data_IF_067786087827
#
_entry.id   IF_067786087827
#
_cell.length_a   1.000
_cell.length_b   1.000
_cell.length_c   1.000
_cell.angle_alpha   90.00
_cell.angle_beta   90.00
_cell.angle_gamma   90.00
#
_symmetry.space_group_name_H-M   'P 1'
#
loop_
_entity.id
_entity.type
_entity.pdbx_description
1 polymer ?
#
# COMPACT_ATOMS: atom_id res chain seq x y z
N UNK A 1 -27.65 7.26 -1.94
CA UNK A 1 -28.14 8.07 -3.53
C UNK A 1 -26.79 7.93 -3.78
N UNK A 2 -26.98 8.24 -5.20
CA UNK A 2 -25.45 8.35 -6.26
C UNK A 2 -25.41 9.56 -6.45
N UNK A 3 -23.99 9.75 -6.35
CA UNK A 3 -23.45 10.89 -6.52
C UNK A 3 -24.00 12.25 -7.59
N UNK A 4 -24.52 13.30 -7.78
CA UNK A 4 -24.86 14.11 -9.08
C UNK A 4 -23.84 14.15 -10.23
N UNK A 5 -22.33 14.17 -9.43
CA UNK A 5 -21.39 13.91 -9.97
C UNK A 5 -21.21 12.31 -10.76
N UNK A 6 -20.76 11.94 -12.31
CA UNK A 6 -21.13 10.81 -12.09
C UNK A 6 -19.78 9.83 -12.72
N UNK A 7 -18.72 10.91 -11.88
CA UNK A 7 -17.29 10.34 -11.95
C UNK A 7 -16.78 9.37 -11.33
N UNK A 8 -16.15 8.11 -11.64
CA UNK A 8 -15.34 7.16 -11.63
C UNK A 8 -15.01 7.75 -9.70
N UNK A 9 -13.73 8.84 -9.59
CA UNK A 9 -13.99 9.09 -7.67
C UNK A 9 -14.81 9.86 -7.36
N UNK A 10 -15.88 10.13 -7.79
CA UNK A 10 -17.20 10.98 -6.89
C UNK A 10 -18.01 9.37 -6.72
N UNK A 11 -17.92 8.51 -7.39
CA UNK A 11 -18.65 7.20 -6.81
C UNK A 11 -17.65 6.20 -5.40
N UNK A 12 -16.61 6.42 -5.93
CA UNK A 12 -15.48 5.58 -5.17
C UNK A 12 -15.50 6.37 -3.36
N UNK A 13 -15.94 7.52 -3.57
CA UNK A 13 -15.65 8.54 -2.32
C UNK A 13 -17.09 8.23 -1.69
N UNK A 14 -17.69 8.38 -2.59
CA UNK A 14 -19.57 8.22 -2.21
C UNK A 14 -19.69 6.82 -1.35
N UNK A 15 -19.08 5.58 -1.79
CA UNK A 15 -19.10 4.15 -1.58
C UNK A 15 -18.24 4.18 -0.43
N UNK A 16 -17.38 4.93 -0.10
CA UNK A 16 -16.23 5.05 1.14
C UNK A 16 -17.64 5.62 2.32
N UNK A 17 -18.35 7.00 1.99
CA UNK A 17 -18.54 7.89 2.75
C UNK A 17 -20.32 6.81 3.14
N UNK A 18 -20.39 6.47 2.22
CA UNK A 18 -21.66 5.15 2.95
C UNK A 18 -20.85 3.90 3.93
N UNK A 19 -20.04 3.81 4.02
CA UNK A 19 -19.27 2.59 4.82
C UNK A 19 -19.21 1.27 3.98
N UNK A 20 -19.76 1.42 2.86
CA UNK A 20 -19.49 0.22 2.04
C UNK A 20 -18.38 -0.17 1.42
N UNK A 21 -17.76 0.86 1.30
CA UNK A 21 -15.88 0.51 0.98
C UNK A 21 -15.73 0.97 1.58
N UNK A 22 -14.48 -0.19 2.33
CA UNK A 22 -12.89 0.33 3.14
C UNK A 22 -11.86 1.28 2.60
N UNK A 23 -11.38 2.37 3.08
CA UNK A 23 -10.07 3.27 2.88
C UNK A 23 -9.03 2.62 1.85
N UNK A 24 -8.96 1.24 2.03
CA UNK A 24 -8.08 0.58 1.52
C UNK A 24 -8.36 0.23 0.54
N UNK A 25 -9.67 -0.14 -0.01
CA UNK A 25 -9.97 -0.66 -1.07
C UNK A 25 -9.91 0.53 -2.07
N UNK A 26 -10.76 1.48 -1.43
CA UNK A 26 -10.65 2.81 -2.52
C UNK A 26 -9.25 3.05 -2.38
N UNK A 27 -8.27 2.71 -2.18
CA UNK A 27 -6.93 3.37 -2.22
C UNK A 27 -6.52 2.52 -3.17
N UNK A 28 -6.81 1.24 -3.39
CA UNK A 28 -6.37 0.12 -4.68
C UNK A 28 -7.30 0.81 -6.24
N UNK A 29 -8.58 1.00 -5.53
CA UNK A 29 -9.72 1.66 -6.77
C UNK A 29 -8.86 3.06 -7.58
N UNK A 30 -8.53 3.77 -6.50
CA UNK A 30 -8.17 4.95 -7.28
C UNK A 30 -6.72 4.89 -8.08
N UNK A 31 -5.88 3.91 -7.48
CA UNK A 31 -4.47 3.05 -7.92
C UNK A 31 -4.83 2.44 -9.71
N UNK A 32 -5.59 1.92 -9.70
CA UNK A 32 -6.30 0.94 -10.73
C UNK A 32 -7.10 2.18 -11.92
N UNK A 33 -7.46 3.01 -11.79
CA UNK A 33 -7.63 4.48 -12.49
C UNK A 33 -6.70 4.95 -12.73
N UNK A 34 -5.84 5.60 -11.61
CA UNK A 34 -4.87 6.67 -12.24
C UNK A 34 -3.93 5.46 -13.17
N UNK A 35 -3.34 4.10 -13.37
CA UNK A 35 -2.49 3.88 -13.88
C UNK A 35 -3.39 3.50 -15.32
N UNK A 36 -4.55 2.98 -15.74
CA UNK A 36 -5.47 3.23 -16.84
C UNK A 36 -5.53 4.65 -17.32
N UNK A 37 -5.59 5.58 -16.72
CA UNK A 37 -5.35 6.88 -17.16
C UNK A 37 -4.17 7.40 -17.81
N UNK A 38 -3.08 6.77 -16.93
CA UNK A 38 -1.68 6.98 -17.37
C UNK A 38 -1.60 5.79 -18.91
N UNK A 39 -1.69 4.74 -18.65
CA UNK A 39 -1.74 4.13 -19.79
C UNK A 39 -2.32 4.47 -21.13
N UNK A 40 -3.92 5.10 -20.97
CA UNK A 40 -4.61 5.31 -22.33
C UNK A 40 -4.04 7.00 -22.67
N UNK A 41 -3.49 7.55 -21.63
CA UNK A 41 -3.66 9.02 -22.18
C UNK A 41 -1.64 9.62 -22.46
N UNK A 42 -0.95 9.16 -21.70
CA UNK A 42 0.21 8.97 -21.45
C UNK A 42 1.63 8.02 -22.86
N UNK A 43 0.66 7.01 -23.36
CA UNK A 43 1.29 5.71 -23.49
C UNK A 43 2.11 4.93 -22.78
N UNK A 44 1.70 5.03 -21.42
CA UNK A 44 2.65 4.29 -20.34
C UNK A 44 2.38 3.31 -20.47
N UNK A 45 3.36 2.06 -20.43
CA UNK A 45 3.08 0.75 -20.26
C UNK A 45 4.38 0.41 -19.92
N UNK A 46 4.08 -0.67 -18.39
CA UNK A 46 5.27 -1.09 -17.65
C UNK A 46 4.96 -2.91 -17.03
N UNK A 47 5.20 -3.70 -17.57
CA UNK A 47 5.11 -4.89 -17.35
C UNK A 47 4.68 -5.65 -16.10
N UNK A 48 5.53 -5.04 -14.87
CA UNK A 48 5.35 -5.10 -13.66
C UNK A 48 4.28 -4.45 -13.35
N UNK A 49 3.89 -3.42 -13.91
CA UNK A 49 3.02 -2.68 -13.01
C UNK A 49 1.65 -3.08 -13.33
N UNK A 50 1.60 -4.16 -14.96
CA UNK A 50 0.29 -4.45 -15.60
C UNK A 50 -0.28 -5.76 -14.44
N UNK A 51 1.37 -6.03 -13.98
CA UNK A 51 1.27 -7.90 -13.31
C UNK A 51 0.46 -7.43 -11.78
N UNK A 52 0.95 -6.29 -11.70
CA UNK A 52 0.78 -5.93 -10.10
C UNK A 52 -1.10 -5.16 -9.92
N UNK A 53 -1.00 -4.32 -11.07
CA UNK A 53 -2.87 -4.34 -11.16
C UNK A 53 -3.55 -5.07 -11.18
N UNK A 54 -3.28 -6.14 -12.24
CA UNK A 54 -3.81 -7.16 -12.73
C UNK A 54 -4.45 -8.16 -10.93
N UNK A 55 -3.43 -8.18 -10.38
CA UNK A 55 -3.48 -8.96 -9.43
C UNK A 55 -4.43 -8.22 -8.27
N UNK A 56 -4.27 -6.83 -8.23
CA UNK A 56 -5.21 -6.08 -7.49
C UNK A 56 -6.28 -5.90 -7.62
N UNK A 57 -6.56 -5.88 -9.22
CA UNK A 57 -8.04 -5.95 -9.60
C UNK A 57 -8.66 -7.41 -9.92
N UNK A 58 -7.96 -8.21 -9.68
CA UNK A 58 -8.55 -9.76 -9.35
C UNK A 58 -8.90 -9.71 -7.36
N UNK A 59 -8.52 -9.56 -6.41
CA UNK A 59 -8.15 -9.02 -5.33
C UNK A 59 -9.51 -8.08 -5.05
N UNK A 60 -10.26 -7.33 -5.64
CA UNK A 60 -11.36 -6.31 -5.88
C UNK A 60 -12.31 -7.36 -6.06
N UNK A 61 -11.98 -7.81 -7.28
CA UNK A 61 -13.30 -9.01 -8.20
C UNK A 61 -13.56 -10.18 -6.70
N UNK A 62 -12.96 -10.33 -6.50
CA UNK A 62 -12.93 -11.77 -4.97
C UNK A 62 -13.57 -10.98 -4.06
N UNK A 63 -13.32 -9.73 -3.45
CA UNK A 63 -13.89 -8.94 -2.38
C UNK A 63 -15.35 -8.88 -3.22
N UNK A 64 -15.45 -8.76 -4.01
CA UNK A 64 -16.88 -8.30 -4.41
C UNK A 64 -17.69 -9.32 -4.90
N UNK A 65 -17.83 -10.91 -5.26
CA UNK A 65 -17.72 -11.87 -5.34
C UNK A 65 -18.32 -12.34 -3.74
N UNK A 66 -17.50 -11.99 -2.72
CA UNK A 66 -17.75 -12.50 -1.31
C UNK A 66 -18.43 -11.95 -0.78
N UNK A 67 -18.93 -10.39 -0.97
CA UNK A 67 -19.87 -9.57 -0.63
C UNK A 67 -21.29 -9.44 -1.18
N UNK A 68 -21.13 -9.64 -2.10
CA UNK A 68 -22.19 -8.95 -2.76
C UNK A 68 -22.76 -10.13 -3.98
N UNK A 69 -21.56 -11.02 -4.38
CA UNK A 69 -21.91 -12.59 -5.44
C UNK A 69 -22.84 -13.59 -4.48
N UNK A 70 -23.36 -14.83 -5.39
CA UNK A 70 -23.94 -15.96 -5.04
C UNK A 70 -23.03 -16.44 -3.33
N UNK A 71 -24.41 -16.90 -2.51
CA UNK A 71 -23.59 -17.28 -1.52
C UNK A 71 -22.85 -18.75 -1.72
N UNK A 72 -22.71 -19.27 -2.62
CA UNK A 72 -22.03 -20.61 -3.32
C UNK A 72 -20.73 -20.03 -3.89
N UNK A 73 -20.15 -18.75 -3.83
CA UNK A 73 -19.45 -18.89 -4.75
C UNK A 73 -18.19 -18.81 -3.97
N UNK A 74 -17.25 -19.70 -4.47
CA UNK A 74 -15.80 -20.48 -3.77
C UNK A 74 -14.72 -19.59 -4.56
N UNK A 75 -13.31 -19.25 -3.63
CA UNK A 75 -12.46 -18.19 -3.96
C UNK A 75 -11.79 -19.93 -4.90
N UNK A 76 -11.23 -18.68 -6.11
CA UNK A 76 -10.08 -19.74 -6.76
C UNK A 76 -8.87 -18.63 -6.45
N UNK A 77 -8.12 -19.34 -6.92
CA UNK A 77 -6.69 -19.18 -6.55
C UNK A 77 -6.37 -18.03 -8.52
N UNK A 78 -5.63 -17.32 -7.80
CA UNK A 78 -5.00 -16.24 -9.01
C UNK A 78 -4.09 -17.19 -9.94
N UNK A 79 -4.19 -17.41 -11.33
CA UNK A 79 -3.18 -17.61 -12.16
C UNK A 79 -3.00 -16.58 -13.31
N UNK A 80 -1.77 -16.06 -13.28
CA UNK A 80 -1.32 -15.22 -14.16
C UNK A 80 -1.32 -15.58 -15.37
N UNK A 81 -1.90 -14.52 -16.53
CA UNK A 81 -2.05 -15.12 -17.73
C UNK A 81 -0.25 -15.05 -18.18
N UNK A 82 -0.17 -16.28 -19.47
CA UNK A 82 1.08 -16.50 -19.98
C UNK A 82 1.30 -15.00 -20.65
N UNK A 83 2.54 -14.90 -21.02
CA UNK A 83 2.85 -13.18 -22.09
C UNK A 83 2.87 -13.60 -23.53
N UNK A 84 1.59 -14.45 -23.71
CA UNK A 84 1.29 -13.96 -25.04
C UNK A 84 1.46 -12.41 -25.71
N UNK A 85 2.05 -12.09 -26.48
CA UNK A 85 1.87 -10.83 -27.10
C UNK A 85 0.47 -10.86 -28.22
N UNK A 86 -0.34 -11.27 -28.25
CA UNK A 86 -1.85 -10.89 -29.29
C UNK A 86 -1.73 -9.33 -28.93
N UNK A 87 -1.58 -8.72 -30.03
CA UNK A 87 -1.72 -7.28 -29.87
C UNK A 87 -3.07 -7.63 -30.38
N UNK A 88 -3.84 -7.61 -29.38
CA UNK A 88 -5.99 -7.53 -30.05
C UNK A 88 -5.79 -6.11 -30.12
N UNK A 89 -6.45 -5.12 -31.23
CA UNK A 89 -6.84 -4.02 -31.85
C UNK A 89 -7.95 -4.04 -31.10
N UNK A 90 -8.17 -3.66 -30.00
CA UNK A 90 -9.29 -3.49 -29.31
C UNK A 90 -10.26 -2.43 -29.61
N UNK A 91 -11.45 -3.17 -30.22
CA UNK A 91 -12.59 -2.59 -31.07
C UNK A 91 -13.58 -1.57 -29.65
N UNK A 92 -12.70 -0.26 -29.88
CA UNK A 92 -13.16 0.63 -29.00
C UNK A 92 -15.07 0.89 -28.85
N UNK A 93 -15.51 0.96 -29.66
CA UNK A 93 -17.23 0.79 -30.19
C UNK A 93 -17.84 -0.13 -29.56
N UNK A 94 -17.07 -1.33 -29.99
CA UNK A 94 -17.74 -3.04 -29.18
C UNK A 94 -17.74 -3.17 -27.45
N UNK A 95 -16.38 -2.06 -27.39
CA UNK A 95 -16.09 -2.18 -25.58
C UNK A 95 -17.16 -0.74 -25.03
N UNK A 96 -17.24 -0.11 -26.16
CA UNK A 96 -18.97 0.94 -25.65
C UNK A 96 -19.98 0.57 -25.15
N UNK A 97 -20.44 -0.25 -26.23
CA UNK A 97 -21.75 -0.81 -26.37
C UNK A 97 -21.90 -1.62 -25.26
N UNK A 98 -20.94 -2.62 -25.07
CA UNK A 98 -20.78 -3.89 -23.97
C UNK A 98 -21.06 -2.95 -22.69
N UNK A 99 -19.82 -2.19 -22.75
CA UNK A 99 -19.98 -1.94 -20.74
C UNK A 99 -21.67 -1.03 -20.87
N UNK A 100 -22.42 -0.27 -21.40
CA UNK A 100 -23.48 0.35 -21.25
C UNK A 100 -24.38 -0.48 -21.65
N UNK A 101 -24.17 -2.08 -22.48
CA UNK A 101 -25.15 -2.61 -21.84
C UNK A 101 -25.15 -3.85 -20.45
N UNK A 102 -23.44 -3.95 -20.24
CA UNK A 102 -23.75 -4.26 -18.70
C UNK A 102 -24.31 -2.84 -17.82
N UNK A 103 -24.06 -1.86 -17.99
CA UNK A 103 -24.53 -1.36 -16.99
C UNK A 103 -26.23 -0.99 -16.86
N UNK A 104 -26.95 -1.23 -17.93
CA UNK A 104 -27.82 -1.25 -18.27
C UNK A 104 -28.85 -2.80 -17.14
N UNK A 105 -28.28 -3.46 -17.67
CA UNK A 105 -28.55 -5.06 -16.73
C UNK A 105 -27.97 -4.50 -15.46
N UNK A 106 -27.56 -3.88 -15.09
CA UNK A 106 -26.71 -3.96 -13.28
C UNK A 106 -27.80 -3.02 -12.80
N UNK A 107 -28.54 -2.16 -13.50
CA UNK A 107 -29.76 -1.07 -13.05
C UNK A 107 -30.24 -2.35 -13.31
N UNK A 108 -31.24 -2.81 -13.94
CA UNK A 108 -32.56 -3.58 -13.95
C UNK A 108 -32.13 -4.95 -12.64
N UNK A 109 -30.65 -5.15 -12.69
CA UNK A 109 -30.63 -6.20 -11.67
C UNK A 109 -30.65 -5.16 -10.04
N UNK A 110 -30.14 -4.14 -9.95
CA UNK A 110 -30.47 -3.41 -8.63
C UNK A 110 -31.69 -3.01 -8.66
N UNK A 111 -32.72 -3.23 -9.57
CA UNK A 111 -33.99 -2.64 -9.23
C UNK A 111 -34.97 -3.58 -8.42
N UNK A 112 -34.30 -4.90 -8.77
CA UNK A 112 -34.98 -6.27 -8.60
C UNK A 112 -34.43 -7.25 -7.46
N UNK A 113 -33.42 -6.74 -7.01
CA UNK A 113 -32.71 -6.92 -5.81
C UNK A 113 -33.23 -7.01 -4.57
N UNK A 114 -33.43 -8.26 -3.60
CA UNK A 114 -34.28 -7.98 -2.91
C UNK A 114 -33.12 -7.37 -1.76
N UNK A 115 -34.38 -5.99 -1.01
CA UNK A 115 -33.52 -4.96 0.13
C UNK A 115 -33.04 -5.30 1.39
N UNK A 116 -32.10 -5.71 1.20
CA UNK A 116 -31.40 -7.02 2.60
C UNK A 116 -31.03 -5.08 3.17
N UNK A 117 -31.33 -5.32 4.42
CA UNK A 117 -30.84 -4.32 5.22
C UNK A 117 -29.46 -3.40 4.87
N UNK A 118 -29.44 -2.43 4.50
CA UNK A 118 -28.53 -1.58 4.42
C UNK A 118 -26.96 -1.60 5.38
N UNK A 119 -27.68 -2.14 6.90
CA UNK A 119 -26.18 -2.12 7.49
C UNK A 119 -25.78 -3.62 7.91
N UNK A 120 -26.86 -4.55 7.42
CA UNK A 120 -25.95 -5.71 7.03
C UNK A 120 -25.33 -5.95 5.88
N UNK A 121 -25.11 -5.63 4.38
CA UNK A 121 -24.95 -5.34 3.59
C UNK A 121 -22.91 -4.40 4.30
N UNK A 122 -23.25 -3.40 4.95
CA UNK A 122 -22.44 -2.79 5.41
C UNK A 122 -21.50 -3.60 6.29
N UNK A 123 -21.73 -4.23 7.29
CA UNK A 123 -21.51 -5.02 8.28
C UNK A 123 -20.79 -6.10 7.28
N UNK A 124 -21.26 -7.16 5.81
CA UNK A 124 -20.37 -8.37 5.05
C UNK A 124 -19.45 -7.63 4.32
N UNK A 125 -19.63 -6.52 3.55
CA UNK A 125 -18.31 -6.04 3.25
C UNK A 125 -17.15 -5.65 4.28
N UNK A 126 -17.32 -4.82 5.18
CA UNK A 126 -15.97 -4.70 5.99
C UNK A 126 -15.68 -5.84 6.55
N UNK A 127 -16.58 -6.47 6.63
CA UNK A 127 -15.83 -8.24 7.35
C UNK A 127 -15.13 -9.12 6.25
N UNK A 128 -15.72 -8.70 5.02
CA UNK A 128 -14.81 -9.66 3.96
C UNK A 128 -13.45 -8.62 3.53
N UNK A 129 -13.78 -7.58 3.68
CA UNK A 129 -12.19 -6.41 3.36
C UNK A 129 -11.15 -6.66 4.30
N UNK A 130 -11.52 -6.99 5.98
CA UNK A 130 -10.63 -7.15 6.86
C UNK A 130 -9.96 -8.24 6.52
N UNK A 131 -11.07 -9.29 6.73
CA UNK A 131 -10.06 -10.67 6.39
C UNK A 131 -9.89 -11.37 4.88
N UNK A 132 -9.75 -10.38 3.98
CA UNK A 132 -9.04 -10.85 2.44
C UNK A 132 -7.43 -10.78 2.56
N UNK A 133 -6.60 -11.38 2.58
CA UNK A 133 -5.31 -11.89 2.39
C UNK A 133 -5.13 -10.80 1.86
N UNK A 134 -3.92 -9.70 2.00
CA UNK A 134 -3.38 -8.70 1.04
C UNK A 134 -2.25 -9.58 0.11
N UNK A 135 -1.92 -9.37 -1.04
CA UNK A 135 -0.71 -9.43 -1.72
C UNK A 135 0.38 -8.37 -1.30
N UNK A 136 1.87 -8.92 -1.21
CA UNK A 136 2.94 -8.36 -1.32
C UNK A 136 2.60 -6.88 -2.09
N UNK A 137 1.89 -6.97 -3.32
CA UNK A 137 1.99 -6.02 -3.96
C UNK A 137 1.42 -4.92 -3.51
N UNK A 138 -0.02 -5.41 -3.45
CA UNK A 138 -1.21 -4.37 -2.64
C UNK A 138 -0.51 -3.77 -1.17
N UNK A 139 0.35 -4.56 -0.49
CA UNK A 139 0.58 -4.31 1.06
C UNK A 139 1.77 -3.02 0.58
N UNK A 140 2.59 -2.93 -0.41
CA UNK A 140 3.60 -1.68 -0.77
C UNK A 140 2.78 -0.79 -1.09
N UNK A 141 1.63 -0.74 -2.34
CA UNK A 141 1.21 -0.11 -3.40
C UNK A 141 0.41 0.92 -2.03
N UNK A 142 -0.39 0.18 -1.03
CA UNK A 142 -1.20 1.12 0.44
C UNK A 142 0.48 1.60 1.09
N UNK A 143 1.30 1.21 1.23
CA UNK A 143 2.10 1.97 2.17
C UNK A 143 2.74 2.90 1.09
N UNK A 144 3.13 3.07 0.16
CA UNK A 144 3.49 4.19 -1.02
C UNK A 144 2.38 4.93 -1.02
N UNK A 145 0.66 4.90 -0.98
CA UNK A 145 0.21 5.73 -0.80
C UNK A 145 0.05 6.27 0.30
N UNK A 146 -0.20 5.60 1.34
CA UNK A 146 0.44 6.27 2.97
C UNK A 146 1.14 7.40 3.09
N UNK A 147 2.62 6.69 2.63
CA UNK A 147 4.11 7.55 2.95
C UNK A 147 3.63 8.76 2.02
N UNK A 148 3.15 8.60 0.60
CA UNK A 148 2.45 10.23 -0.36
C UNK A 148 1.50 10.95 0.44
N UNK A 149 0.97 10.69 1.11
CA UNK A 149 -0.32 11.27 1.79
C UNK A 149 0.02 12.23 3.08
N UNK A 150 1.46 11.61 3.55
CA UNK A 150 1.65 12.64 5.01
C UNK A 150 3.12 13.26 3.93
N UNK A 151 3.69 13.61 3.03
CA UNK A 151 4.67 14.18 2.15
C UNK A 151 5.83 13.70 2.11
N UNK A 152 6.19 11.92 1.96
CA UNK A 152 7.15 11.23 1.65
C UNK A 152 6.84 11.28 -0.41
N UNK A 153 7.68 11.20 -0.91
CA UNK A 153 8.02 10.65 -2.25
C UNK A 153 8.28 8.88 -2.39
N UNK A 154 7.01 8.56 -2.38
CA UNK A 154 7.21 6.94 -2.42
C UNK A 154 6.46 6.54 -4.00
N UNK A 155 7.33 4.97 -3.98
CA UNK A 155 6.80 4.70 -5.53
C UNK A 155 7.65 3.82 -5.67
N UNK A 156 7.14 2.58 -5.23
CA UNK A 156 8.06 1.44 -4.71
C UNK A 156 8.81 0.76 -6.17
N UNK A 157 7.93 1.35 -7.27
CA UNK A 157 8.27 0.68 -8.95
C UNK A 157 9.70 1.66 -9.55
N UNK A 158 9.22 2.99 -8.57
CA UNK A 158 10.01 4.41 -10.00
C UNK A 158 11.07 4.48 -8.92
N UNK A 159 11.04 4.49 -7.61
CA UNK A 159 11.75 5.29 -6.51
C UNK A 159 12.17 4.27 -5.65
N UNK A 160 13.12 3.01 -6.39
CA UNK A 160 13.94 2.05 -5.68
C UNK A 160 15.33 2.01 -6.35
N UNK A 161 15.91 1.74 -4.92
CA UNK A 161 17.48 1.87 -5.18
C UNK A 161 17.57 0.98 -6.61
N UNK A 162 17.54 -0.14 -7.33
CA UNK A 162 18.08 -1.00 -8.15
C UNK A 162 18.02 -0.13 -9.44
N UNK A 163 16.92 1.11 -9.56
CA UNK A 163 16.65 1.82 -10.29
C UNK A 163 17.38 3.24 -10.41
N UNK A 164 18.61 3.11 -9.95
CA UNK A 164 19.62 3.61 -9.39
C UNK A 164 18.61 5.74 -9.11
N UNK A 165 17.61 5.05 -8.21
CA UNK A 165 17.42 6.20 -7.38
C UNK A 165 18.49 6.34 -6.14
N UNK A 166 18.86 7.45 -6.06
CA UNK A 166 19.75 8.12 -4.79
C UNK A 166 19.14 8.99 -3.60
N UNK A 167 19.49 8.96 -2.47
CA UNK A 167 18.99 10.63 -1.84
C UNK A 167 19.60 11.72 -2.84
N UNK A 168 18.97 12.74 -2.35
CA UNK A 168 18.95 13.96 -3.41
C UNK A 168 18.70 15.43 -2.58
N UNK A 169 19.22 16.15 -2.72
CA UNK A 169 18.71 17.51 -1.92
C UNK A 169 17.55 18.22 -2.14
N UNK A 170 17.34 18.22 -1.06
CA UNK A 170 15.49 19.04 -1.30
C UNK A 170 14.69 17.84 -1.50
N UNK A 171 14.95 16.76 -1.56
CA UNK A 171 13.51 15.48 -1.83
C UNK A 171 13.50 14.92 -0.58
N UNK A 172 12.17 14.32 -0.76
CA UNK A 172 11.86 13.74 1.03
C UNK A 172 11.63 12.46 0.61
N UNK A 173 12.18 11.38 0.22
CA UNK A 173 12.39 10.14 -0.63
C UNK A 173 12.34 8.75 0.61
N UNK A 174 11.68 8.07 0.06
CA UNK A 174 11.21 6.67 0.59
C UNK A 174 11.80 5.84 -0.49
N UNK A 175 12.84 5.71 -0.60
CA UNK A 175 13.49 5.07 -1.44
C UNK A 175 13.26 3.01 -1.27
N UNK A 176 12.61 2.46 -1.61
CA UNK A 176 11.77 0.72 -1.82
C UNK A 176 13.84 0.00 -1.89
N UNK A 177 13.46 -1.16 -1.74
CA UNK A 177 14.58 -2.23 -1.74
C UNK A 177 15.99 -1.69 -1.30
N UNK A 178 16.00 -1.11 -0.61
CA UNK A 178 17.03 -0.12 -0.15
C UNK A 178 18.46 -1.27 0.44
N UNK A 179 19.63 -1.80 0.01
CA UNK A 179 20.61 -2.46 0.21
C UNK A 179 20.99 -2.49 1.44
N UNK A 180 21.58 -3.41 2.46
CA UNK A 180 22.45 -3.59 3.98
C UNK A 180 23.26 -4.24 4.03
N UNK A 181 23.94 -3.96 4.88
CA UNK A 181 24.84 -5.05 5.22
C UNK A 181 24.28 -6.70 6.10
N UNK A 182 23.29 -6.46 6.24
CA UNK A 182 22.10 -7.53 7.15
C UNK A 182 22.55 -8.71 6.71
N UNK A 183 22.30 -9.68 7.42
CA UNK A 183 22.21 -11.02 7.39
C UNK A 183 20.64 -11.47 7.50
N UNK A 184 19.74 -10.71 8.35
CA UNK A 184 18.48 -10.99 8.89
C UNK A 184 17.53 -10.52 7.95
N UNK A 185 16.49 -11.44 7.65
CA UNK A 185 15.32 -10.47 6.88
C UNK A 185 15.90 -11.29 5.53
N UNK A 186 15.27 -9.90 4.68
CA UNK A 186 14.85 -10.19 3.32
C UNK A 186 16.79 -10.05 2.52
N UNK A 187 17.48 -10.97 3.15
CA UNK A 187 18.93 -10.94 2.56
C UNK A 187 19.72 -9.21 2.32
N UNK A 188 19.23 -8.43 3.38
CA UNK A 188 19.90 -7.70 3.21
C UNK A 188 19.69 -6.33 2.31
N UNK A 189 17.93 -6.50 2.44
CA UNK A 189 17.51 -5.71 1.77
C UNK A 189 16.49 -5.22 2.80
N UNK A 190 16.30 -3.65 2.96
CA UNK A 190 15.05 -2.91 3.70
C UNK A 190 13.93 -2.58 3.03
N UNK A 191 12.71 -2.83 3.42
CA UNK A 191 11.82 -2.57 1.99
C UNK A 191 11.93 -0.76 1.95
N UNK A 192 11.81 0.18 2.89
CA UNK A 192 12.12 1.42 2.75
C UNK A 192 13.09 1.78 3.13
N UNK A 193 13.96 2.67 2.88
CA UNK A 193 15.07 3.73 3.80
C UNK A 193 14.20 5.04 3.08
N UNK A 194 14.07 5.83 4.26
CA UNK A 194 13.47 7.05 4.71
C UNK A 194 14.81 8.22 4.47
N UNK A 195 14.81 9.11 3.64
CA UNK A 195 15.42 10.31 3.34
C UNK A 195 15.03 11.64 2.98
N UNK A 196 15.51 12.74 3.89
CA UNK A 196 15.56 14.20 4.51
C UNK A 196 16.65 15.18 3.52
N UNK A 197 16.39 15.04 2.20
CA UNK A 197 17.86 15.65 1.42
C UNK A 197 18.84 14.08 1.16
N UNK A 198 19.84 14.64 1.87
CA UNK A 198 21.21 13.41 1.60
C UNK A 198 20.92 12.78 2.98
N UNK A 199 20.08 12.88 4.03
CA UNK A 199 19.90 12.73 5.72
C UNK A 199 19.47 11.05 5.72
N UNK A 200 20.07 9.94 5.82
CA UNK A 200 19.25 9.14 6.36
C UNK A 200 18.52 8.68 7.40
N UNK A 201 17.12 9.28 7.60
CA UNK A 201 16.49 9.36 8.89
C UNK A 201 15.71 8.09 9.40
N UNK A 202 15.47 7.49 8.79
CA UNK A 202 14.42 6.36 9.04
C UNK A 202 14.34 4.69 8.10
N UNK A 203 14.34 3.71 8.52
CA UNK A 203 14.26 2.09 7.94
C UNK A 203 12.43 1.81 8.28
N UNK A 204 11.81 1.44 7.17
CA UNK A 204 10.69 0.81 7.44
C UNK A 204 11.15 -1.00 6.59
N UNK A 205 10.34 -1.71 7.60
CA UNK A 205 9.84 -3.16 7.47
C UNK A 205 8.90 -3.79 7.23
N UNK A 206 8.06 -4.24 5.95
CA UNK A 206 6.84 -4.54 5.65
C UNK A 206 6.45 -5.96 6.21
N UNK A 207 5.73 -6.48 6.81
CA UNK A 207 5.37 -7.91 6.94
C UNK A 207 3.90 -8.05 6.59
N UNK A 208 3.56 -8.87 6.42
CA UNK A 208 2.11 -9.59 5.85
C UNK A 208 1.51 -9.36 7.33
N UNK A 209 0.25 -9.35 6.45
CA UNK A 209 -1.01 -8.70 7.32
C UNK A 209 -1.22 -9.61 8.31
N UNK A 210 -0.70 -10.78 8.73
CA UNK A 210 -1.08 -11.61 10.08
C UNK A 210 0.34 -11.88 11.11
N UNK A 211 1.40 -11.05 10.34
CA UNK A 211 2.55 -10.95 11.51
C UNK A 211 2.35 -9.85 12.58
N UNK A 212 2.78 -10.05 13.92
CA UNK A 212 2.88 -9.25 15.07
C UNK A 212 4.00 -8.84 15.05
N UNK A 213 3.84 -7.38 14.69
CA UNK A 213 5.02 -6.34 14.36
C UNK A 213 5.77 -5.97 15.56
N UNK A 214 5.17 -5.97 17.04
CA UNK A 214 5.92 -5.29 18.21
C UNK A 214 7.53 -6.70 18.05
N UNK A 215 7.49 -7.76 18.00
CA UNK A 215 8.12 -8.67 17.87
C UNK A 215 9.27 -8.47 16.82
N UNK A 216 8.67 -7.90 15.65
CA UNK A 216 9.59 -7.82 14.08
C UNK A 216 10.30 -6.02 14.31
N UNK A 217 10.01 -5.20 14.81
CA UNK A 217 10.70 -4.34 15.40
C UNK A 217 11.79 -4.78 16.54
N UNK A 218 11.59 -4.83 16.93
CA UNK A 218 12.61 -5.37 18.23
C UNK A 218 13.87 -6.32 17.79
N UNK A 219 13.59 -7.04 16.68
CA UNK A 219 14.07 -8.15 16.36
C UNK A 219 15.05 -7.48 14.59
N UNK A 220 14.01 -7.57 13.39
CA UNK A 220 14.45 -7.12 12.13
C UNK A 220 14.81 -5.21 12.13
N UNK A 221 13.57 -4.63 12.51
CA UNK A 221 13.64 -3.28 12.41
C UNK A 221 15.10 -2.49 13.25
N UNK A 222 15.65 -3.46 14.08
CA UNK A 222 16.63 -3.00 14.73
C UNK A 222 18.27 -3.29 14.00
N UNK A 223 18.03 -4.67 13.06
CA UNK A 223 19.19 -4.79 12.36
C UNK A 223 19.41 -4.11 11.10
N UNK A 224 19.07 -3.58 10.34
CA UNK A 224 18.88 -3.03 9.36
C UNK A 224 19.54 -1.61 9.97
N UNK A 225 18.99 -1.08 10.81
CA UNK A 225 19.68 0.64 11.12
C UNK A 225 21.49 0.16 11.82
N UNK A 226 22.13 -0.62 12.38
CA UNK A 226 23.12 -1.51 12.26
C UNK A 226 23.92 -1.58 11.36
N UNK A 227 23.34 -1.90 10.30
CA UNK A 227 24.11 -2.52 9.32
C UNK A 227 24.25 -1.93 7.61
N UNK A 228 24.06 -0.73 8.23
CA UNK A 228 24.34 0.32 7.02
C UNK A 228 25.89 0.34 6.16
N UNK A 229 25.54 -0.06 5.04
CA UNK A 229 26.71 -0.57 3.58
C UNK A 229 27.66 0.93 4.27
N UNK A 230 29.15 0.82 3.67
CA UNK A 230 29.80 1.50 4.11
C UNK A 230 30.21 2.98 3.14
N UNK A 231 29.56 2.44 1.74
CA UNK A 231 28.84 3.05 0.75
C UNK A 231 28.30 4.26 0.89
N UNK A 232 26.77 4.24 1.71
CA UNK A 232 26.53 4.94 2.38
C UNK A 232 26.27 5.97 4.09
N UNK A 233 27.74 5.17 4.14
CA UNK A 233 28.03 5.86 5.52
C UNK A 233 27.86 7.46 5.08
N UNK A 234 28.00 8.34 4.35
CA UNK A 234 27.82 9.37 3.87
C UNK A 234 26.62 10.32 4.18
N UNK A 235 25.55 9.23 4.10
CA UNK A 235 24.17 9.55 4.52
C UNK A 235 23.74 9.63 5.84
N UNK A 236 24.45 8.66 6.76
CA UNK A 236 24.40 8.85 8.11
C UNK A 236 24.96 9.72 9.17
N UNK A 237 23.96 10.38 9.59
CA UNK A 237 23.84 11.79 10.25
C UNK A 237 24.13 11.61 11.68
N UNK A 238 24.40 10.86 12.47
CA UNK A 238 24.76 10.24 13.43
C UNK A 238 24.96 8.49 14.30
N UNK A 239 25.60 8.39 15.32
CA UNK A 239 25.60 6.81 16.13
C UNK A 239 25.01 6.91 16.95
N UNK A 240 24.45 6.05 17.16
CA UNK A 240 23.27 5.60 18.85
C UNK A 240 23.61 4.58 19.44
N UNK A 241 25.08 4.47 19.98
CA UNK A 241 25.62 3.06 20.22
C UNK A 241 25.75 2.72 19.21
N UNK A 242 25.04 1.36 18.78
CA UNK A 242 25.81 0.49 17.44
C UNK A 242 24.65 1.12 16.36
N UNK A 243 23.66 1.76 16.28
CA UNK A 243 22.58 1.68 15.67
C UNK A 243 23.42 3.25 14.29
N UNK A 244 23.35 2.89 13.15
CA UNK A 244 23.39 4.53 12.49
C UNK A 244 22.56 5.10 11.78
N UNK A 245 21.46 4.62 12.15
CA UNK A 245 19.98 5.24 11.64
C UNK A 245 18.89 5.45 13.02
N UNK A 246 18.44 6.86 12.90
CA UNK A 246 17.72 7.40 14.55
C UNK A 246 16.62 6.43 14.20
N UNK A 247 15.64 5.88 13.59
CA UNK A 247 14.69 5.84 13.66
C UNK A 247 14.40 4.31 12.86
N UNK A 248 13.52 4.16 13.80
CA UNK A 248 12.80 2.67 12.36
C UNK A 248 11.84 2.36 12.39
N UNK A 249 11.03 2.05 11.39
CA UNK A 249 9.41 1.77 11.71
C UNK A 249 9.31 0.05 10.91
N UNK A 250 8.08 -0.39 11.86
CA UNK A 250 7.40 -1.74 11.01
C UNK A 250 6.60 -1.63 10.63
N UNK A 251 5.44 -1.87 9.50
CA UNK A 251 4.29 -2.29 9.01
C UNK A 251 4.03 -3.68 8.80
N UNK A 252 2.50 -3.58 8.81
CA UNK A 252 1.75 -5.10 8.27
C UNK A 252 0.46 -4.62 7.35
N UNK A 253 0.66 -2.96 7.60
CA UNK A 253 -0.75 -2.54 6.52
C UNK A 253 -1.86 -2.83 7.57
N UNK A 254 -2.33 -3.25 8.59
CA UNK A 254 -3.25 -3.33 9.30
C UNK A 254 -3.39 -1.46 9.68
N UNK A 255 -5.07 -1.42 9.97
CA UNK A 255 -5.15 0.25 10.90
C UNK A 255 -4.71 0.19 12.00
N UNK A 256 -4.75 1.43 13.05
CA UNK A 256 -4.10 1.48 14.40
C UNK A 256 -5.82 1.39 15.12
N UNK A 257 -5.39 -0.13 15.80
CA UNK A 257 -6.37 -0.39 16.43
C UNK A 257 -6.55 -0.27 18.36
N UNK A 258 -7.34 0.98 18.32
CA UNK A 258 -7.17 1.50 19.79
C UNK A 258 -7.71 0.47 21.25
N UNK A 259 -8.87 -0.24 20.82
CA UNK A 259 -8.80 -1.48 21.76
C UNK A 259 -7.49 -2.72 21.50
N UNK A 260 -6.48 -2.73 20.62
CA UNK A 260 -6.13 -3.73 20.61
C UNK A 260 -4.66 -3.27 19.99
N UNK A 261 -3.86 -2.10 20.59
CA UNK A 261 -2.90 -1.40 20.23
C UNK A 261 -1.95 -2.25 19.52
N UNK A 262 -1.53 -3.10 20.21
CA UNK A 262 -0.73 -4.41 19.91
C UNK A 262 -0.69 -5.36 18.58
N UNK A 263 -2.00 -5.18 17.85
CA UNK A 263 -2.55 -5.44 16.46
C UNK A 263 -2.23 -4.35 15.62
N UNK A 264 -1.78 -3.40 16.07
CA UNK A 264 -1.79 -1.87 15.22
C UNK A 264 -0.78 -2.38 13.97
N UNK A 265 -1.00 -1.46 13.03
CA UNK A 265 -0.60 -2.04 12.17
C UNK A 265 0.71 -1.12 11.79
N UNK A 266 0.91 -0.18 12.37
CA UNK A 266 2.13 1.00 12.31
C UNK A 266 2.93 1.11 13.38
N UNK A 267 4.32 0.90 13.34
CA UNK A 267 5.21 0.59 15.07
C UNK A 267 6.36 1.49 14.20
N UNK A 268 6.67 2.40 15.14
CA UNK A 268 7.75 3.31 15.89
C UNK A 268 8.86 2.85 16.81
N UNK A 269 10.30 3.38 16.74
CA UNK A 269 10.78 3.15 17.64
C UNK A 269 12.55 4.13 17.29
N UNK A 270 12.38 4.67 18.45
CA UNK A 270 13.19 6.09 18.46
C UNK A 270 14.63 4.81 18.96
N UNK A 271 15.29 4.98 17.94
CA UNK A 271 16.93 4.40 18.40
C UNK A 271 17.80 5.10 19.20
N UNK A 272 17.71 6.12 19.31
CA UNK A 272 18.84 7.38 20.20
C UNK A 272 18.74 7.15 21.21
N UNK A 273 17.78 6.59 22.13
CA UNK A 273 17.66 6.11 23.52
C UNK A 273 17.99 5.21 23.41
N UNK A 274 18.45 4.40 24.10
CA UNK A 274 18.61 2.78 24.75
C UNK A 274 17.17 2.27 25.82
N UNK A 275 16.82 3.52 26.11
CA UNK A 275 15.57 2.86 27.25
C UNK A 275 14.27 2.88 26.55
N UNK A 276 14.20 3.32 24.80
CA UNK A 276 12.82 3.38 24.48
C UNK A 276 12.10 2.28 23.89
N UNK A 277 11.05 2.12 24.16
CA UNK A 277 9.99 1.46 23.69
C UNK A 277 9.18 1.35 22.74
N UNK A 278 9.23 0.63 21.69
CA UNK A 278 7.92 0.28 20.31
C UNK A 278 6.95 1.22 20.64
N UNK A 279 6.66 2.18 19.81
CA UNK A 279 5.04 2.50 20.37
C UNK A 279 4.14 2.00 18.99
N UNK A 280 3.16 2.21 19.09
CA UNK A 280 2.13 1.77 18.20
C UNK A 280 1.64 3.37 17.44
N UNK A 281 1.32 3.60 16.20
CA UNK A 281 1.31 4.98 15.37
C UNK A 281 -0.29 5.23 14.82
N UNK A 282 -0.92 6.20 15.31
CA UNK A 282 -2.13 6.27 14.36
C UNK A 282 -1.76 6.18 12.59
N UNK A 283 -0.93 6.74 12.36
CA UNK A 283 -0.33 6.89 10.95
C UNK A 283 1.00 7.11 10.78
N UNK A 284 2.00 7.57 9.50
CA UNK A 284 2.84 7.81 9.39
C UNK A 284 3.65 9.09 9.87
N UNK A 285 4.76 9.27 9.66
CA UNK A 285 5.59 10.53 10.29
C UNK A 285 5.29 11.39 9.26
N UNK A 286 5.44 12.21 9.27
CA UNK A 286 5.81 13.48 8.24
C UNK A 286 7.14 13.34 7.91
N UNK A 287 7.66 13.91 6.75
CA UNK A 287 9.23 14.08 6.86
C UNK A 287 9.16 15.47 7.81
N UNK A 288 8.78 16.31 8.12
CA UNK A 288 8.65 17.55 8.65
C UNK A 288 8.56 17.61 10.28
N UNK A 289 7.87 16.52 10.33
CA UNK A 289 7.45 15.78 11.90
C UNK A 289 8.73 14.81 12.05
N UNK A 290 9.63 14.41 11.40
CA UNK A 290 10.76 13.64 11.32
C UNK A 290 11.83 14.53 12.01
N UNK A 291 11.60 15.53 11.20
CA UNK A 291 13.17 16.69 11.26
C UNK A 291 12.89 17.36 12.77
N UNK A 292 11.59 17.56 13.10
CA UNK A 292 11.13 18.04 14.50
C UNK A 292 11.96 16.91 15.65
N UNK A 293 11.57 15.84 15.80
CA UNK A 293 12.18 15.22 16.07
C UNK A 293 13.01 14.53 16.34
N UNK A 294 14.32 14.90 15.71
CA UNK A 294 15.49 14.83 15.14
C UNK A 294 16.44 16.06 16.01
N UNK A 295 15.51 17.01 15.65
CA UNK A 295 16.29 18.35 16.75
C UNK A 295 15.85 18.22 18.11
N UNK A 296 14.83 17.78 18.96
CA UNK A 296 14.40 17.31 20.17
C UNK A 296 15.17 16.42 20.56
#
# INVERSE_FOLDING_TARGET
ALPQDNTAVARIDTLVREGLLTRDLATILHGLRKVRNKAVHENYSSVTDSKNFLLMAYGMCEWFMQTYGDWSYTHKDFVMPEENVMIVSVDKEAEEKKEAELAKQAEENAANAPKVARDERKKQANKVANQRPKTEAETRFLIDEQLRMVGWEADTENIRYSKDVRPTKGRKLAIAEYPTNSTVGNRGYADYALFIGEKLVGIIEAKAIHKDIPSVIDYQGKDYPRCIREEDEKYVIGKWGEFKVPFTFATNGRPYLEQYRTKSGIWFLDLRKPDNSPMALHGWMSPDGMEELLAA
#
